data_IF_635473291185
#
_entry.id   IF_635473291185
#
_cell.length_a   1.000
_cell.length_b   1.000
_cell.length_c   1.000
_cell.angle_alpha   90.00
_cell.angle_beta   90.00
_cell.angle_gamma   90.00
#
_symmetry.space_group_name_H-M   'P 1'
#
loop_
_entity.id
_entity.type
_entity.pdbx_description
1 polymer ?
#
# COMPACT_ATOMS: atom_id res chain seq x y z
N UNK A 1 -76.68 -34.14 -8.81
CA UNK A 1 -76.23 -35.45 -8.04
C UNK A 1 -75.14 -35.82 -8.36
N UNK A 2 -74.24 -36.26 -7.15
CA UNK A 2 -72.68 -36.28 -7.27
C UNK A 2 -72.50 -37.38 -8.53
N UNK A 3 -70.84 -38.01 -8.53
CA UNK A 3 -69.81 -38.06 -7.49
C UNK A 3 -68.71 -38.20 -9.14
N UNK A 4 -67.45 -37.93 -8.17
CA UNK A 4 -66.02 -38.32 -8.07
C UNK A 4 -65.67 -39.49 -8.75
N UNK A 5 -65.26 -39.33 -10.10
CA UNK A 5 -63.39 -40.31 -9.22
C UNK A 5 -62.07 -39.72 -9.97
N UNK A 6 -61.35 -39.45 -9.56
CA UNK A 6 -59.78 -38.90 -10.01
C UNK A 6 -58.82 -40.08 -9.70
N UNK A 7 -58.10 -40.12 -10.36
CA UNK A 7 -56.80 -41.13 -11.01
C UNK A 7 -55.84 -40.51 -10.55
N UNK A 8 -54.74 -40.53 -9.95
CA UNK A 8 -53.41 -40.57 -10.04
C UNK A 8 -52.37 -41.12 -10.87
N UNK A 9 -51.49 -40.91 -11.55
CA UNK A 9 -50.31 -41.28 -11.92
C UNK A 9 -49.10 -40.44 -11.70
N UNK A 10 -48.23 -41.41 -11.40
CA UNK A 10 -46.90 -40.93 -10.37
C UNK A 10 -45.94 -41.19 -12.11
N UNK A 11 -45.39 -39.78 -12.12
CA UNK A 11 -43.99 -39.69 -12.61
C UNK A 11 -42.73 -39.14 -11.75
N UNK A 12 -41.83 -39.90 -11.78
CA UNK A 12 -40.55 -39.90 -11.61
C UNK A 12 -39.63 -38.42 -11.69
N UNK A 13 -39.65 -37.97 -10.53
CA UNK A 13 -38.60 -36.88 -10.80
C UNK A 13 -37.00 -36.97 -10.90
N UNK A 14 -36.48 -36.92 -11.39
CA UNK A 14 -35.28 -37.27 -11.78
C UNK A 14 -34.48 -36.18 -11.21
N UNK A 15 -33.60 -35.91 -9.68
CA UNK A 15 -32.71 -34.72 -9.55
C UNK A 15 -31.79 -34.50 -9.82
N UNK A 16 -31.83 -33.13 -10.39
CA UNK A 16 -30.33 -32.80 -10.68
C UNK A 16 -29.94 -32.42 -9.77
N UNK A 17 -28.66 -32.39 -9.27
CA UNK A 17 -27.67 -31.89 -8.66
C UNK A 17 -26.83 -30.63 -9.25
N UNK A 18 -27.82 -29.58 -9.34
CA UNK A 18 -27.03 -28.32 -9.38
C UNK A 18 -25.73 -27.83 -8.30
N UNK A 19 -24.45 -28.03 -8.71
CA UNK A 19 -23.44 -27.62 -8.37
C UNK A 19 -23.58 -26.08 -8.56
N UNK A 20 -23.99 -25.53 -7.13
CA UNK A 20 -24.01 -24.19 -7.14
C UNK A 20 -22.58 -24.22 -7.12
N UNK A 21 -21.62 -23.17 -7.98
CA UNK A 21 -20.17 -22.56 -8.10
C UNK A 21 -20.92 -21.50 -7.63
N UNK A 22 -20.61 -21.07 -6.96
CA UNK A 22 -20.80 -19.42 -6.16
C UNK A 22 -19.72 -18.91 -6.90
N UNK A 23 -19.90 -18.15 -7.91
CA UNK A 23 -19.16 -17.41 -8.41
C UNK A 23 -19.19 -16.54 -7.69
N UNK A 24 -18.04 -15.81 -6.98
CA UNK A 24 -17.21 -14.94 -6.13
C UNK A 24 -17.51 -13.43 -7.08
N UNK A 25 -18.63 -12.73 -6.83
CA UNK A 25 -19.07 -11.58 -7.34
C UNK A 25 -17.55 -10.69 -6.86
N UNK A 26 -16.73 -10.65 -8.03
CA UNK A 26 -15.22 -9.68 -7.93
C UNK A 26 -15.66 -8.52 -6.72
N UNK A 27 -15.49 -7.97 -6.05
CA UNK A 27 -16.10 -6.14 -6.02
C UNK A 27 -14.53 -5.71 -5.73
N UNK A 28 -14.98 -4.69 -6.72
CA UNK A 28 -14.45 -3.83 -7.16
C UNK A 28 -13.50 -3.43 -6.29
N UNK A 29 -12.07 -3.29 -5.61
CA UNK A 29 -11.38 -3.25 -4.61
C UNK A 29 -10.41 -1.08 -5.14
N UNK A 30 -10.75 -0.61 -4.25
CA UNK A 30 -9.83 0.68 -4.76
C UNK A 30 -8.83 0.60 -5.55
N UNK A 31 -8.45 1.29 -6.37
CA UNK A 31 -7.09 1.53 -6.99
C UNK A 31 -6.23 1.80 -5.60
N UNK A 32 -4.84 1.49 -5.30
CA UNK A 32 -3.76 1.75 -4.41
C UNK A 32 -3.08 2.04 -5.08
N UNK A 33 -1.61 2.42 -4.42
CA UNK A 33 -0.19 3.48 -4.91
C UNK A 33 0.06 2.48 -6.02
N UNK A 34 0.09 1.06 -6.29
CA UNK A 34 0.73 0.28 -7.21
C UNK A 34 -0.13 0.92 -8.90
N UNK A 35 -0.94 0.66 -8.31
CA UNK A 35 -2.21 1.52 -9.25
C UNK A 35 -2.38 2.71 -10.22
N UNK A 36 -2.14 3.65 -9.03
CA UNK A 36 -1.56 5.08 -9.18
C UNK A 36 -0.82 5.12 -10.03
N UNK A 37 0.83 4.29 -9.73
CA UNK A 37 1.88 4.60 -10.18
C UNK A 37 2.24 3.39 -11.86
N UNK A 38 1.29 2.88 -11.93
CA UNK A 38 1.04 2.50 -13.42
C UNK A 38 0.41 2.90 -14.23
N UNK A 39 -1.02 3.90 -13.68
CA UNK A 39 -1.39 4.97 -14.59
C UNK A 39 -0.34 6.20 -15.12
N UNK A 40 0.43 6.65 -13.83
CA UNK A 40 1.53 7.91 -13.89
C UNK A 40 2.09 6.93 -15.20
N UNK A 41 2.35 5.84 -15.36
CA UNK A 41 3.97 5.26 -16.56
C UNK A 41 2.89 4.98 -17.47
N UNK A 42 1.60 5.03 -17.80
CA UNK A 42 0.68 5.25 -19.18
C UNK A 42 0.61 6.18 -19.17
N UNK A 43 0.71 7.34 -18.56
CA UNK A 43 -0.07 9.03 -19.00
C UNK A 43 1.17 9.63 -19.26
N UNK A 44 2.53 9.07 -18.74
CA UNK A 44 3.83 9.48 -18.82
C UNK A 44 4.22 10.42 -20.63
N UNK A 45 4.20 9.22 -21.63
CA UNK A 45 3.86 9.94 -22.89
C UNK A 45 3.16 11.58 -23.05
N UNK A 46 2.22 11.78 -22.35
CA UNK A 46 1.51 13.16 -22.39
C UNK A 46 2.79 14.47 -22.18
N UNK A 47 3.66 13.51 -21.40
CA UNK A 47 4.50 14.85 -20.92
C UNK A 47 5.66 15.61 -22.44
N UNK A 48 5.44 16.85 -21.97
CA UNK A 48 6.35 17.41 -23.15
C UNK A 48 5.21 17.89 -24.56
N UNK A 49 4.50 16.99 -24.49
CA UNK A 49 2.94 17.82 -25.40
C UNK A 49 2.48 19.33 -25.16
N UNK A 50 1.88 19.99 -26.14
CA UNK A 50 0.92 21.02 -25.56
C UNK A 50 -0.26 20.35 -25.45
N UNK A 51 -1.32 20.63 -25.08
CA UNK A 51 -2.72 20.84 -24.27
C UNK A 51 -3.32 21.37 -25.82
N UNK A 52 -3.97 20.12 -26.27
CA UNK A 52 -4.87 20.98 -27.92
C UNK A 52 -6.12 21.10 -27.15
N UNK A 53 -6.70 20.24 -26.43
CA UNK A 53 -8.06 20.58 -26.00
C UNK A 53 -7.92 19.73 -24.21
N UNK A 54 -9.33 20.85 -23.66
CA UNK A 54 -9.20 20.01 -22.19
C UNK A 54 -10.71 20.13 -21.96
N UNK A 55 -11.17 19.19 -20.91
CA UNK A 55 -12.56 19.50 -20.37
C UNK A 55 -12.52 18.79 -18.93
N UNK A 56 -13.57 19.64 -18.26
CA UNK A 56 -13.67 19.75 -16.92
C UNK A 56 -15.53 20.16 -16.66
N UNK A 57 -16.06 18.61 -17.48
CA UNK A 57 -17.72 19.17 -17.40
C UNK A 57 -18.41 19.44 -15.92
N UNK A 58 -17.55 19.05 -14.91
CA UNK A 58 -18.36 19.46 -13.73
C UNK A 58 -18.09 20.54 -12.54
N UNK A 59 -16.79 21.20 -13.14
CA UNK A 59 -15.78 22.36 -12.71
C UNK A 59 -16.07 23.03 -13.66
N UNK A 60 -17.32 23.86 -13.79
CA UNK A 60 -17.54 25.07 -14.47
C UNK A 60 -16.42 25.80 -13.57
N UNK A 61 -15.65 26.87 -14.73
CA UNK A 61 -14.73 28.10 -14.06
C UNK A 61 -13.47 28.16 -15.37
N UNK A 62 -13.62 28.80 -16.01
CA UNK A 62 -12.64 29.79 -16.48
C UNK A 62 -11.09 29.95 -16.91
N UNK A 63 -10.51 29.19 -16.39
CA UNK A 63 -8.99 28.64 -15.91
C UNK A 63 -8.82 27.13 -17.23
N UNK A 64 -8.01 27.49 -18.64
CA UNK A 64 -7.87 26.68 -18.78
C UNK A 64 -6.43 26.30 -19.02
N UNK A 65 -6.24 25.11 -19.61
CA UNK A 65 -4.71 24.47 -19.50
C UNK A 65 -4.63 24.32 -20.97
N UNK A 66 -5.23 24.76 -21.97
CA UNK A 66 -5.78 24.63 -23.44
C UNK A 66 -4.34 25.61 -24.06
N UNK A 67 -3.20 25.24 -24.45
CA UNK A 67 -1.66 25.93 -24.90
C UNK A 67 -0.91 25.49 -24.30
N UNK A 68 -0.86 25.11 -22.50
CA UNK A 68 0.08 24.68 -21.75
C UNK A 68 0.88 23.57 -22.36
N UNK A 69 2.30 23.23 -22.10
CA UNK A 69 2.73 22.26 -22.20
C UNK A 69 2.55 20.90 -20.86
N UNK A 70 2.36 19.60 -21.03
CA UNK A 70 2.23 18.51 -20.21
C UNK A 70 3.88 18.47 -19.59
N UNK A 71 3.96 19.26 -18.37
CA UNK A 71 5.05 18.88 -17.76
C UNK A 71 5.86 17.54 -16.55
N UNK A 72 4.72 17.23 -16.13
CA UNK A 72 4.62 16.18 -15.32
C UNK A 72 3.46 15.35 -15.39
N UNK A 73 3.75 13.81 -15.06
CA UNK A 73 2.43 13.26 -14.24
C UNK A 73 2.98 12.30 -13.16
N UNK A 74 2.70 12.70 -12.20
CA UNK A 74 3.00 11.87 -10.78
C UNK A 74 1.86 10.73 -10.08
N UNK A 75 2.11 10.34 -9.79
CA UNK A 75 1.51 9.51 -8.92
C UNK A 75 1.91 9.86 -7.22
N UNK A 76 1.60 10.41 -6.27
CA UNK A 76 1.74 10.07 -4.85
C UNK A 76 0.46 9.63 -4.36
N UNK A 77 0.87 8.31 -3.28
CA UNK A 77 0.47 7.70 -2.90
C UNK A 77 -0.89 7.24 -3.42
N UNK A 78 -2.24 7.53 -3.23
CA UNK A 78 -3.44 7.19 -4.01
C UNK A 78 -3.94 8.42 -4.67
N UNK A 79 -3.37 9.78 -5.15
CA UNK A 79 -3.71 11.00 -5.88
C UNK A 79 -2.85 10.49 -7.07
N UNK A 80 -3.43 11.23 -8.03
CA UNK A 80 -2.17 11.45 -9.60
C UNK A 80 -2.48 12.44 -9.88
N UNK A 81 -1.48 13.37 -10.63
CA UNK A 81 -1.17 14.54 -10.56
C UNK A 81 -0.56 14.96 -11.82
N UNK A 82 -1.45 15.76 -12.94
CA UNK A 82 -0.62 16.29 -14.22
C UNK A 82 -0.44 17.56 -13.72
N UNK A 83 0.31 18.00 -14.10
CA UNK A 83 1.03 19.15 -13.92
C UNK A 83 1.62 20.26 -15.34
N UNK A 84 1.18 21.21 -15.24
CA UNK A 84 1.12 22.08 -16.71
C UNK A 84 1.90 23.31 -16.78
N UNK A 85 2.53 23.79 -17.43
CA UNK A 85 3.41 25.25 -17.94
C UNK A 85 2.97 25.80 -17.02
N UNK A 86 1.31 26.21 -17.33
CA UNK A 86 0.75 27.85 -16.68
C UNK A 86 0.82 27.63 -15.17
N UNK A 87 1.62 26.69 -14.49
CA UNK A 87 1.14 26.55 -13.01
C UNK A 87 0.28 25.89 -12.55
N UNK A 88 -0.79 25.24 -12.86
CA UNK A 88 -2.12 24.30 -12.95
C UNK A 88 -1.77 23.15 -13.12
N UNK A 89 -2.52 22.69 -11.86
CA UNK A 89 -2.29 21.05 -11.75
C UNK A 89 -3.20 20.50 -11.51
N UNK A 90 -3.56 19.30 -12.76
CA UNK A 90 -5.22 18.62 -12.81
C UNK A 90 -4.92 17.27 -11.68
N UNK A 91 -5.43 17.41 -10.68
CA UNK A 91 -5.53 16.20 -9.71
C UNK A 91 -7.00 15.68 -9.39
N UNK A 92 -6.52 14.02 -9.36
CA UNK A 92 -6.92 13.55 -9.19
C UNK A 92 -7.13 12.18 -8.31
N UNK A 93 -8.29 11.74 -8.20
CA UNK A 93 -8.22 10.57 -6.89
C UNK A 93 -9.13 10.32 -7.11
N UNK A 94 -9.18 8.61 -7.60
CA UNK A 94 -10.15 7.67 -8.22
C UNK A 94 -11.19 7.32 -7.58
N UNK A 95 -10.79 6.79 -6.20
CA UNK A 95 -11.83 6.14 -5.42
C UNK A 95 -11.72 4.88 -5.67
N UNK A 96 -13.44 4.33 -5.63
CA UNK A 96 -13.76 2.74 -5.57
C UNK A 96 -14.05 2.97 -7.45
N UNK A 97 -13.77 4.46 -7.93
CA UNK A 97 -15.41 4.07 -9.78
C UNK A 97 -14.03 4.41 -10.46
N UNK A 98 -13.23 5.28 -10.32
CA UNK A 98 -12.30 6.54 -10.98
C UNK A 98 -11.49 5.22 -11.96
N UNK A 99 -11.42 5.62 -12.94
CA UNK A 99 -10.31 5.00 -14.19
C UNK A 99 -9.69 5.70 -15.16
N UNK A 100 -8.69 5.87 -15.30
CA UNK A 100 -7.71 6.44 -16.50
C UNK A 100 -7.75 5.62 -17.82
N UNK A 101 -7.69 6.10 -19.02
CA UNK A 101 -7.22 5.79 -20.21
C UNK A 101 -6.50 6.46 -21.01
N UNK A 102 -5.75 5.74 -21.67
CA UNK A 102 -5.13 7.08 -22.72
C UNK A 102 -5.31 6.23 -24.45
N UNK A 103 -5.70 7.19 -25.38
CA UNK A 103 -6.20 7.05 -26.21
C UNK A 103 -4.94 7.48 -27.55
N UNK A 104 -4.73 7.15 -28.96
CA UNK A 104 -4.58 7.82 -29.91
C UNK A 104 -5.59 8.82 -30.00
N UNK A 105 -5.07 9.98 -30.40
CA UNK A 105 -6.19 10.92 -30.75
C UNK A 105 -6.68 10.94 -32.05
N UNK A 106 -8.52 10.88 -32.06
CA UNK A 106 -9.35 10.41 -32.96
C UNK A 106 -9.81 8.88 -32.64
N UNK A 107 -8.99 7.70 -32.00
CA UNK A 107 -9.45 6.54 -31.54
C UNK A 107 -11.11 6.54 -31.11
N UNK A 108 -12.15 5.93 -31.39
CA UNK A 108 -12.94 5.83 -30.53
C UNK A 108 -12.49 5.21 -29.45
N UNK A 109 -13.61 5.66 -27.77
CA UNK A 109 -13.53 5.44 -26.84
C UNK A 109 -14.31 4.28 -26.43
N UNK A 110 -13.77 3.28 -25.67
CA UNK A 110 -14.56 1.78 -25.16
C UNK A 110 -15.11 2.42 -23.55
N UNK A 111 -15.34 3.39 -23.51
CA UNK A 111 -16.62 4.14 -22.58
C UNK A 111 -17.45 4.70 -22.97
N UNK A 112 -18.27 4.91 -22.57
CA UNK A 112 -19.67 6.14 -23.12
C UNK A 112 -19.06 7.39 -22.62
N UNK A 113 -19.26 8.66 -22.97
CA UNK A 113 -18.59 9.73 -23.11
C UNK A 113 -19.40 10.61 -21.81
N UNK A 114 -20.16 10.02 -21.79
CA UNK A 114 -21.34 10.73 -20.54
C UNK A 114 -20.49 10.43 -19.36
N UNK A 115 -19.68 9.42 -19.26
CA UNK A 115 -18.99 9.04 -17.73
C UNK A 115 -17.86 9.40 -17.59
N UNK A 116 -17.32 10.40 -18.85
CA UNK A 116 -15.76 10.99 -18.75
C UNK A 116 -15.97 12.04 -17.35
N UNK A 117 -15.07 12.77 -16.97
CA UNK A 117 -15.05 13.38 -15.53
C UNK A 117 -14.20 14.74 -16.09
N UNK A 118 -13.05 13.96 -16.87
CA UNK A 118 -11.66 14.82 -17.75
C UNK A 118 -11.57 14.59 -18.87
N UNK A 119 -11.09 14.89 -20.12
CA UNK A 119 -10.42 14.93 -21.49
C UNK A 119 -9.39 15.73 -21.47
N UNK A 120 -8.21 15.53 -21.80
CA UNK A 120 -7.39 15.85 -21.94
C UNK A 120 -6.88 15.61 -23.03
N UNK A 121 -6.75 16.48 -24.20
CA UNK A 121 -6.01 16.00 -25.04
C UNK A 121 -4.37 16.91 -25.58
N UNK A 122 -3.42 16.01 -25.19
CA UNK A 122 -2.06 16.50 -25.55
C UNK A 122 -1.10 15.96 -27.10
N UNK A 123 -0.77 16.63 -27.60
CA UNK A 123 -0.13 16.11 -28.72
C UNK A 123 -1.12 14.84 -29.25
N UNK A 124 -0.57 14.08 -29.74
CA UNK A 124 -1.08 12.61 -30.37
C UNK A 124 -1.52 11.72 -29.46
N UNK A 125 -2.40 12.44 -28.58
CA UNK A 125 -2.67 11.64 -27.10
C UNK A 125 -3.95 12.15 -26.90
N UNK A 126 -4.83 10.99 -26.45
CA UNK A 126 -6.00 11.94 -25.89
C UNK A 126 -6.35 10.79 -24.32
N UNK A 127 -6.23 11.35 -23.30
CA UNK A 127 -6.24 11.15 -21.65
C UNK A 127 -7.93 10.97 -21.16
N UNK A 128 -8.32 10.24 -21.09
CA UNK A 128 -9.36 10.29 -20.41
C UNK A 128 -9.94 9.38 -19.15
N UNK A 129 -10.29 10.32 -17.54
CA UNK A 129 -10.71 9.95 -16.94
C UNK A 129 -12.21 9.77 -16.88
N UNK A 130 -12.36 8.51 -16.23
CA UNK A 130 -14.09 8.32 -16.25
C UNK A 130 -14.60 7.90 -14.73
N UNK A 131 -15.59 8.73 -13.92
CA UNK A 131 -16.05 8.43 -12.96
C UNK A 131 -15.40 8.65 -11.79
N UNK A 132 -13.99 9.08 -11.62
CA UNK A 132 -13.76 9.81 -10.79
C UNK A 132 -14.32 11.16 -9.79
N UNK A 133 -14.44 10.52 -8.59
CA UNK A 133 -15.15 11.06 -7.13
C UNK A 133 -14.52 12.45 -7.23
N UNK A 134 -13.43 12.67 -6.96
CA UNK A 134 -12.80 13.79 -6.82
C UNK A 134 -11.55 14.13 -8.11
N UNK A 135 -12.05 15.13 -8.58
CA UNK A 135 -11.25 15.88 -9.77
C UNK A 135 -10.66 17.37 -9.63
N UNK A 136 -10.15 18.30 -9.61
CA UNK A 136 -9.51 19.55 -9.29
C UNK A 136 -8.75 19.77 -9.93
N UNK A 137 -9.08 21.18 -10.91
CA UNK A 137 -7.63 22.18 -11.57
C UNK A 137 -7.24 22.93 -10.13
N UNK A 138 -6.41 23.09 -9.59
CA UNK A 138 -5.64 23.70 -8.48
C UNK A 138 -4.21 24.38 -9.20
N UNK A 139 -3.82 25.62 -8.48
CA UNK A 139 -2.38 26.23 -8.76
C UNK A 139 -1.48 24.98 -7.90
N UNK A 140 -0.14 24.58 -8.48
CA UNK A 140 0.83 24.07 -8.06
C UNK A 140 1.16 24.33 -6.23
N UNK A 141 1.06 25.52 -6.05
CA UNK A 141 1.67 25.97 -4.77
C UNK A 141 0.52 25.39 -3.51
N UNK A 142 -0.64 25.00 -3.94
CA UNK A 142 -1.50 24.26 -3.53
C UNK A 142 -1.81 23.05 -3.17
N UNK A 143 -0.97 22.20 -4.35
CA UNK A 143 -0.51 20.57 -4.58
C UNK A 143 0.50 20.25 -3.58
N UNK A 144 1.49 21.69 -3.58
CA UNK A 144 2.65 21.89 -2.93
C UNK A 144 2.79 21.25 -1.42
N UNK A 145 1.57 22.30 -1.02
CA UNK A 145 1.41 22.41 0.57
C UNK A 145 0.45 21.43 0.80
N UNK A 146 -0.57 20.84 0.13
CA UNK A 146 -1.46 19.66 0.51
C UNK A 146 -1.08 17.97 0.08
N UNK A 147 -0.02 18.08 -0.51
CA UNK A 147 0.03 16.76 -0.81
C UNK A 147 1.61 16.46 -0.75
N UNK A 148 2.54 17.41 -2.24
CA UNK A 148 4.04 17.02 -1.81
C UNK A 148 4.96 16.81 -0.51
N UNK A 149 4.45 17.83 -0.26
CA UNK A 149 5.49 18.32 1.20
C UNK A 149 4.85 17.38 2.55
N UNK A 150 3.72 17.08 2.63
CA UNK A 150 3.66 16.24 3.61
C UNK A 150 3.54 14.88 3.37
N UNK A 151 3.32 13.96 2.21
CA UNK A 151 3.61 13.06 1.52
C UNK A 151 5.28 12.84 1.15
N UNK A 152 5.91 13.77 1.17
CA UNK A 152 7.67 13.30 0.57
C UNK A 152 8.11 12.08 1.26
N UNK A 153 8.75 11.10 1.14
CA UNK A 153 9.32 10.10 1.64
C UNK A 153 8.53 8.84 2.35
N UNK A 154 7.02 9.14 1.84
CA UNK A 154 6.01 8.29 2.81
C UNK A 154 5.51 7.33 1.76
N UNK A 155 5.25 7.97 0.47
CA UNK A 155 4.84 6.55 -0.44
C UNK A 155 5.65 5.39 -1.01
N UNK A 156 5.43 4.26 -0.37
CA UNK A 156 5.88 3.05 -0.39
C UNK A 156 6.29 2.35 -1.37
N UNK A 157 5.71 3.06 -2.76
CA UNK A 157 5.97 2.57 -4.59
C UNK A 157 7.40 3.21 -4.93
N UNK A 158 7.51 5.14 -4.03
CA UNK A 158 8.43 5.73 -4.90
C UNK A 158 9.75 4.99 -4.33
N UNK A 159 10.83 5.51 -5.27
CA UNK A 159 12.18 5.32 -4.95
C UNK A 159 13.15 5.98 -3.78
N UNK A 160 12.15 6.97 -3.74
CA UNK A 160 12.56 8.22 -3.01
C UNK A 160 11.89 7.88 -1.59
N UNK A 161 10.76 7.06 -0.95
CA UNK A 161 10.61 6.10 -0.07
C UNK A 161 11.93 6.16 1.36
N UNK A 162 11.25 7.27 2.71
CA UNK A 162 12.69 6.67 3.76
C UNK A 162 11.37 5.84 4.60
N UNK A 163 11.79 4.71 4.83
CA UNK A 163 11.20 3.85 5.43
C UNK A 163 11.26 4.12 7.43
N UNK A 164 12.57 4.96 7.16
CA UNK A 164 12.40 5.25 8.85
C UNK A 164 11.86 6.25 9.47
N UNK A 165 11.60 7.61 8.13
CA UNK A 165 10.47 8.55 8.16
C UNK A 165 9.13 7.76 8.52
N UNK A 166 8.78 6.44 8.04
CA UNK A 166 7.37 6.03 8.11
C UNK A 166 7.39 5.35 9.19
N UNK A 167 8.40 4.32 10.20
CA UNK A 167 8.00 3.93 11.10
C UNK A 167 8.13 4.64 12.11
N UNK A 168 8.79 6.00 12.38
CA UNK A 168 8.70 7.37 13.66
C UNK A 168 7.34 7.69 13.06
N UNK A 169 6.74 7.68 12.00
CA UNK A 169 5.01 7.99 11.56
C UNK A 169 4.37 6.82 12.23
N UNK A 170 4.62 5.91 12.39
CA UNK A 170 3.59 4.99 12.83
C UNK A 170 4.05 4.75 14.56
N UNK A 171 5.08 4.89 15.03
CA UNK A 171 5.39 4.94 16.36
C UNK A 171 5.10 6.37 17.00
N UNK A 172 4.59 7.76 16.15
CA UNK A 172 3.92 8.54 16.76
C UNK A 172 2.47 8.09 16.63
N UNK A 173 1.98 7.20 15.90
CA UNK A 173 0.49 6.39 16.70
C UNK A 173 0.35 6.52 17.88
N UNK A 174 -0.61 6.27 18.17
CA UNK A 174 -1.32 5.63 19.68
C UNK A 174 -0.55 4.35 19.94
N UNK A 175 -0.05 3.69 20.90
CA UNK A 175 0.61 2.09 20.60
C UNK A 175 -0.48 1.08 20.62
N UNK A 176 -2.30 1.35 20.83
CA UNK A 176 -2.77 0.70 21.13
C UNK A 176 -3.19 0.77 19.47
N UNK A 177 -3.13 1.05 18.73
CA UNK A 177 -3.70 1.16 17.54
C UNK A 177 -3.42 0.08 16.81
N UNK A 178 -4.26 -0.28 16.63
CA UNK A 178 -4.23 -1.69 15.50
C UNK A 178 -3.42 -1.55 14.36
N UNK A 179 -2.40 -2.15 14.28
CA UNK A 179 -1.72 -2.08 13.11
C UNK A 179 -2.18 -1.96 11.75
N UNK A 180 -3.21 -3.27 11.63
CA UNK A 180 -4.24 -2.50 10.30
C UNK A 180 -4.68 -1.62 9.89
N UNK A 181 -5.07 -0.87 11.22
CA UNK A 181 -5.58 1.14 11.08
C UNK A 181 -4.86 1.72 11.15
N UNK A 182 -3.02 1.29 11.62
CA UNK A 182 -2.09 2.37 11.01
C UNK A 182 -1.34 2.65 9.75
N UNK A 183 -1.49 0.95 9.02
CA UNK A 183 -1.26 0.92 7.45
C UNK A 183 -2.50 1.38 6.81
N UNK A 184 -3.38 2.16 7.32
CA UNK A 184 -4.30 2.63 6.40
C UNK A 184 -4.40 4.20 6.64
N UNK A 185 -3.34 4.77 7.49
CA UNK A 185 -2.92 6.64 7.74
C UNK A 185 -2.50 7.22 6.61
N UNK A 186 -2.67 7.55 5.46
CA UNK A 186 -2.10 8.21 4.38
C UNK A 186 -1.29 9.11 4.85
N UNK A 187 -1.13 9.94 5.68
CA UNK A 187 -0.22 10.83 6.21
C UNK A 187 0.49 10.23 7.19
N UNK A 188 1.21 8.93 7.12
CA UNK A 188 2.10 7.85 8.17
C UNK A 188 2.49 7.10 6.68
N UNK A 189 1.92 6.11 5.89
CA UNK A 189 2.32 5.48 4.98
C UNK A 189 0.99 5.52 3.94
N UNK A 190 1.75 6.05 2.61
CA UNK A 190 1.04 6.57 1.52
C UNK A 190 1.11 5.47 0.88
N UNK A 191 0.10 5.08 0.03
CA UNK A 191 -0.47 3.47 -1.08
C UNK A 191 -0.86 2.88 -0.40
N UNK A 192 -0.18 2.18 0.70
CA UNK A 192 -1.20 0.72 1.04
C UNK A 192 -3.13 1.30 0.81
N UNK A 193 -3.62 0.70 0.57
CA UNK A 193 -5.37 -0.34 0.80
C UNK A 193 -5.22 -1.13 1.59
N UNK A 194 -6.96 -1.46 1.03
CA UNK A 194 -7.44 -2.57 2.07
C UNK A 194 -6.81 -3.82 1.48
N UNK A 195 -6.09 -4.01 0.45
CA UNK A 195 -5.40 -5.01 -0.41
C UNK A 195 -4.22 -5.26 0.41
N UNK A 196 -3.34 -4.59 0.01
CA UNK A 196 -1.60 -3.97 0.68
C UNK A 196 -1.96 -4.73 2.05
N UNK A 197 -2.66 -3.96 2.77
CA UNK A 197 -3.04 -3.85 4.42
C UNK A 197 -2.98 -5.60 4.66
N UNK A 198 -3.97 -6.09 4.23
CA UNK A 198 -4.35 -7.34 4.82
C UNK A 198 -3.14 -8.72 4.04
N UNK A 199 -2.40 -8.13 2.89
CA UNK A 199 -1.31 -9.18 2.26
C UNK A 199 -0.28 -8.77 2.73
N UNK A 200 0.05 -7.83 3.57
CA UNK A 200 1.77 -7.25 4.03
C UNK A 200 1.30 -8.11 5.45
N UNK A 201 0.26 -7.76 6.53
CA UNK A 201 -0.21 -8.60 7.39
C UNK A 201 0.09 -10.04 7.59
N UNK A 202 -0.28 -10.76 6.59
CA UNK A 202 -0.23 -11.86 6.11
C UNK A 202 1.15 -12.59 6.32
N UNK A 203 1.59 -12.08 5.26
CA UNK A 203 3.42 -11.81 4.50
C UNK A 203 4.18 -12.04 5.85
N UNK A 204 4.09 -10.94 6.75
CA UNK A 204 4.63 -10.55 7.89
C UNK A 204 4.22 -11.73 9.12
N UNK A 205 3.27 -12.16 9.05
CA UNK A 205 2.61 -13.18 10.06
C UNK A 205 2.24 -12.51 10.88
N UNK A 206 1.99 -10.99 10.72
CA UNK A 206 1.08 -10.14 12.24
C UNK A 206 -0.32 -9.97 11.63
N UNK A 207 -0.59 -10.48 12.88
CA UNK A 207 -1.94 -9.62 13.21
C UNK A 207 -2.78 -8.73 12.85
N UNK A 208 -3.32 -7.92 11.88
CA UNK A 208 -4.23 -6.77 11.58
C UNK A 208 -4.61 -5.81 13.01
N UNK A 209 -4.92 -7.28 14.20
CA UNK A 209 -5.64 -6.77 15.10
C UNK A 209 -4.18 -6.13 16.38
N UNK A 210 -2.53 -6.56 16.43
CA UNK A 210 -1.98 -6.52 17.03
C UNK A 210 -1.91 -4.81 17.41
N UNK A 211 -1.82 -4.28 18.68
CA UNK A 211 -1.25 -3.00 19.12
C UNK A 211 0.12 -3.01 18.62
N UNK A 212 0.10 -1.63 17.89
CA UNK A 212 1.39 -1.26 17.54
C UNK A 212 2.65 -1.15 18.41
N UNK A 213 2.53 -1.24 19.54
CA UNK A 213 3.29 -0.88 20.80
C UNK A 213 3.70 -2.79 21.40
N UNK A 214 2.83 -3.81 20.83
CA UNK A 214 3.42 -4.91 20.87
C UNK A 214 4.33 -5.40 19.68
N UNK A 215 4.53 -4.56 18.88
CA UNK A 215 5.42 -5.17 17.75
C UNK A 215 6.87 -4.28 18.09
N UNK A 216 7.65 -5.15 17.68
CA UNK A 216 9.08 -4.62 17.49
C UNK A 216 9.67 -3.44 16.41
N UNK A 217 10.11 -3.10 16.36
CA UNK A 217 10.65 -2.23 14.83
C UNK A 217 11.00 -2.81 13.91
N UNK A 218 11.76 -4.01 14.12
CA UNK A 218 12.71 -4.58 12.98
C UNK A 218 11.68 -5.75 12.05
N UNK A 219 10.31 -6.48 12.89
CA UNK A 219 9.36 -6.78 12.49
C UNK A 219 8.24 -5.69 11.49
N UNK A 220 8.25 -4.31 12.08
CA UNK A 220 7.46 -2.90 10.72
C UNK A 220 8.43 -3.14 9.84
N UNK A 221 9.71 -2.70 10.11
CA UNK A 221 10.78 -2.48 9.01
C UNK A 221 10.52 -3.20 8.16
N UNK A 222 10.85 -5.31 8.48
CA UNK A 222 10.58 -5.77 7.01
C UNK A 222 9.46 -5.54 6.58
N UNK A 223 8.19 -5.59 7.43
CA UNK A 223 6.76 -5.48 6.73
C UNK A 223 6.38 -4.44 6.01
N UNK A 224 6.99 -2.93 6.67
CA UNK A 224 7.35 -1.90 5.50
C UNK A 224 8.19 -2.26 4.45
N UNK A 225 9.72 -3.03 4.22
CA UNK A 225 10.27 -2.98 2.79
C UNK A 225 9.80 -3.85 2.23
N UNK A 226 8.74 -5.25 2.55
CA UNK A 226 8.71 -6.26 2.32
C UNK A 226 7.25 -5.59 1.20
N UNK A 227 6.23 -4.84 1.80
CA UNK A 227 5.13 -4.36 1.10
C UNK A 227 5.56 -3.33 0.16
N UNK A 228 6.53 -2.52 0.20
CA UNK A 228 7.53 -1.48 -0.65
C UNK A 228 7.88 -2.29 -2.00
N UNK A 229 8.87 -3.46 -1.56
CA UNK A 229 9.07 -4.24 -3.24
C UNK A 229 7.93 -4.89 -3.44
N UNK A 230 7.11 -6.15 -3.37
CA UNK A 230 5.72 -6.26 -3.44
C UNK A 230 4.87 -5.19 -4.20
N UNK A 231 4.95 -3.86 -3.58
CA UNK A 231 4.19 -2.90 -4.32
C UNK A 231 4.92 -2.80 -5.67
N UNK A 232 5.86 -2.34 -5.79
CA UNK A 232 7.13 -2.17 -6.84
C UNK A 232 7.11 -3.47 -8.36
N UNK A 233 6.76 -4.58 -7.45
CA UNK A 233 6.88 -5.65 -8.51
C UNK A 233 5.79 -5.90 -9.23
N UNK A 234 4.54 -5.51 -8.77
CA UNK A 234 3.11 -5.47 -8.81
C UNK A 234 2.82 -4.51 -10.33
N UNK A 235 3.72 -2.93 -10.10
CA UNK A 235 3.99 -2.02 -10.76
C UNK A 235 4.79 -2.41 -12.14
N UNK A 236 6.00 -2.66 -12.12
CA UNK A 236 6.94 -3.51 -12.92
C UNK A 236 6.57 -4.62 -13.93
N UNK A 237 5.70 -5.56 -13.23
CA UNK A 237 4.81 -6.93 -13.95
C UNK A 237 3.96 -6.62 -15.12
N UNK A 238 3.71 -4.96 -14.58
CA UNK A 238 2.38 -4.92 -15.52
C UNK A 238 2.81 -3.38 -16.02
N UNK A 239 3.39 -3.13 -16.76
CA UNK A 239 3.90 -2.11 -16.82
C UNK A 239 3.41 -2.13 -18.61
N UNK A 240 3.07 -1.05 -19.08
CA UNK A 240 2.39 -1.08 -20.82
C UNK A 240 3.37 -2.33 -21.40
N UNK A 241 2.40 -3.06 -21.96
CA UNK A 241 3.36 -4.00 -22.44
C UNK A 241 3.22 -5.59 -22.21
N UNK A 242 3.32 -5.32 -20.90
CA UNK A 242 3.99 -7.13 -20.35
C UNK A 242 2.34 -7.98 -19.98
N UNK A 243 1.36 -8.07 -19.62
CA UNK A 243 0.04 -8.57 -19.89
C UNK A 243 -0.85 -8.09 -19.29
N UNK A 244 -2.15 -8.19 -20.02
CA UNK A 244 -3.48 -8.36 -19.19
C UNK A 244 -4.24 -6.93 -19.47
N UNK A 245 -3.52 -5.51 -19.84
CA UNK A 245 -4.19 -4.13 -20.19
C UNK A 245 -4.31 -4.51 -21.56
N UNK A 246 -5.07 -5.11 -22.62
CA UNK A 246 -4.97 -4.95 -23.74
C UNK A 246 -4.55 -3.32 -23.93
N UNK A 247 -3.19 -3.28 -24.99
CA UNK A 247 -2.61 -2.41 -25.89
C UNK A 247 -1.80 -3.53 -26.86
N UNK A 248 -1.79 -3.94 -28.17
CA UNK A 248 -1.08 -5.22 -28.76
C UNK A 248 0.38 -4.74 -28.89
N UNK A 249 1.17 -5.67 -28.58
CA UNK A 249 2.44 -5.59 -28.25
C UNK A 249 3.09 -5.43 -29.70
N UNK A 250 3.68 -4.19 -29.75
CA UNK A 250 4.52 -3.79 -31.01
C UNK A 250 4.62 -2.59 -31.97
N UNK A 251 3.86 -1.64 -31.39
CA UNK A 251 3.50 -0.04 -31.21
C UNK A 251 4.55 0.99 -30.13
N UNK A 252 5.01 1.83 -30.32
CA UNK A 252 5.22 2.71 -29.79
C UNK A 252 4.03 3.68 -29.02
N UNK A 253 3.19 3.53 -29.81
CA UNK A 253 1.49 4.24 -29.65
C UNK A 253 0.42 3.55 -29.09
N UNK A 254 0.94 2.24 -28.12
CA UNK A 254 0.06 1.83 -27.86
C UNK A 254 -1.03 2.17 -26.96
N UNK A 255 -2.23 2.01 -27.09
CA UNK A 255 -3.54 2.48 -25.95
C UNK A 255 -3.26 1.85 -24.87
N UNK A 256 -3.43 2.18 -23.87
CA UNK A 256 -3.81 2.45 -22.47
C UNK A 256 -4.94 1.82 -21.88
N UNK A 257 -5.12 0.86 -21.08
CA UNK A 257 -7.09 0.93 -20.00
C UNK A 257 -6.76 0.57 -19.09
N UNK A 258 -7.12 0.87 -18.41
CA UNK A 258 -7.06 0.49 -16.71
C UNK A 258 -8.83 0.59 -16.43
N UNK A 259 -8.84 -1.35 -16.56
CA UNK A 259 -10.70 -1.57 -16.11
C UNK A 259 -10.72 -1.99 -14.71
N UNK A 260 -9.92 -1.38 -14.03
CA UNK A 260 -10.20 -1.62 -12.32
C UNK A 260 -9.72 -2.99 -12.18
N UNK A 261 -8.64 -2.91 -10.98
CA UNK A 261 -8.26 -3.52 -10.09
C UNK A 261 -9.15 -4.80 -9.91
N UNK A 262 -9.82 -5.72 -10.30
CA UNK A 262 -10.11 -6.86 -9.34
C UNK A 262 -8.75 -7.52 -8.56
N UNK A 263 -8.92 -8.40 -7.31
CA UNK A 263 -7.75 -8.53 -6.18
C UNK A 263 -7.03 -9.88 -7.38
N UNK A 264 -7.65 -10.49 -8.38
CA UNK A 264 -7.00 -11.08 -9.33
C UNK A 264 -5.67 -10.41 -10.11
N UNK A 265 -5.67 -8.91 -10.44
CA UNK A 265 -4.74 -7.93 -10.75
C UNK A 265 -3.30 -7.61 -9.81
N UNK A 266 -3.28 -7.84 -8.71
CA UNK A 266 -1.86 -8.10 -7.94
C UNK A 266 -1.33 -9.08 -7.30
N UNK A 267 -0.34 -9.79 -7.81
CA UNK A 267 0.26 -11.08 -6.48
C UNK A 267 1.09 -10.27 -5.83
N UNK A 268 1.08 -11.04 -4.68
CA UNK A 268 1.13 -10.76 -3.23
C UNK A 268 1.44 -11.93 -2.56
N UNK A 269 1.28 -13.50 -2.84
CA UNK A 269 1.59 -14.65 -2.62
C UNK A 269 2.89 -14.94 -3.24
N UNK A 270 4.05 -14.81 -2.32
CA UNK A 270 5.40 -15.20 -2.66
C UNK A 270 5.16 -16.73 -1.78
N UNK A 271 6.33 -17.67 -1.88
CA UNK A 271 6.47 -19.08 -1.43
C UNK A 271 5.18 -19.85 -0.73
N UNK A 272 4.47 -19.56 -1.89
CA UNK A 272 3.07 -20.47 -1.28
C UNK A 272 3.67 -21.94 -2.62
N UNK A 273 3.95 -22.74 -1.59
CA UNK A 273 4.59 -24.53 -2.12
C UNK A 273 3.51 -25.12 -2.76
N UNK A 274 2.41 -24.99 -2.67
CA UNK A 274 1.37 -25.28 -2.81
C UNK A 274 0.24 -24.99 -4.11
N UNK A 275 1.19 -23.90 -4.72
CA UNK A 275 0.30 -23.03 -5.97
C UNK A 275 -1.20 -22.17 -5.41
N UNK A 276 -1.55 -21.18 -6.05
CA UNK A 276 -2.50 -21.03 -6.58
C UNK A 276 -3.00 -19.32 -6.15
N UNK A 277 -3.44 -18.66 -6.84
CA UNK A 277 -4.12 -17.33 -6.38
C UNK A 277 -3.02 -16.25 -6.49
N UNK A 278 -3.35 -15.28 -7.00
CA UNK A 278 -2.23 -14.43 -6.85
C UNK A 278 -2.68 -13.21 -5.57
N UNK A 279 -3.63 -13.53 -4.90
CA UNK A 279 -3.59 -12.71 -3.63
C UNK A 279 -3.68 -14.24 -2.21
N UNK A 280 -3.19 -14.12 -1.31
CA UNK A 280 -3.28 -14.72 -0.28
C UNK A 280 -4.56 -15.02 0.94
N UNK A 281 -4.85 -13.20 0.99
CA UNK A 281 -5.93 -13.84 2.04
C UNK A 281 -7.19 -12.97 1.72
N UNK A 282 -6.57 -11.79 1.28
CA UNK A 282 -7.49 -10.70 0.76
C UNK A 282 -9.12 -11.27 -0.15
N UNK A 283 -10.12 -10.61 -0.04
CA UNK A 283 -11.53 -11.07 -0.66
C UNK A 283 -11.51 -12.73 -1.09
N UNK A 284 -10.92 -13.41 0.46
CA UNK A 284 -11.31 -15.11 0.30
C UNK A 284 -11.64 -15.47 1.83
N UNK A 285 -12.27 -14.60 2.43
CA UNK A 285 -13.10 -15.29 3.16
C UNK A 285 -13.69 -16.45 3.41
N UNK A 286 -13.43 -17.41 4.64
CA UNK A 286 -14.11 -18.86 4.41
C UNK A 286 -13.51 -19.67 3.78
N UNK A 287 -12.08 -19.40 2.90
CA UNK A 287 -10.95 -20.13 1.89
C UNK A 287 -10.21 -20.73 3.01
N UNK A 288 -9.70 -21.94 2.76
CA UNK A 288 -8.39 -22.32 3.13
C UNK A 288 -7.33 -21.70 2.91
N UNK A 289 -6.73 -21.07 3.69
CA UNK A 289 -5.28 -20.60 4.11
C UNK A 289 -4.38 -21.54 3.13
N UNK A 290 -3.46 -21.00 2.10
CA UNK A 290 -2.47 -21.63 1.31
C UNK A 290 -1.54 -22.08 1.99
N UNK A 291 -1.35 -21.10 3.07
CA UNK A 291 0.08 -21.92 4.51
C UNK A 291 -0.27 -23.14 5.48
N UNK A 292 -1.71 -22.70 6.13
CA UNK A 292 -2.12 -23.82 7.29
C UNK A 292 -3.16 -24.36 7.15
N UNK A 293 -3.92 -24.07 5.83
CA UNK A 293 -5.26 -24.75 5.62
C UNK A 293 -6.48 -24.19 6.23
N UNK A 294 -6.13 -23.27 7.43
CA UNK A 294 -7.37 -22.86 8.44
C UNK A 294 -8.29 -21.56 7.55
N UNK A 295 -9.21 -21.50 7.45
CA UNK A 295 -10.43 -20.59 7.38
C UNK A 295 -10.01 -19.41 7.27
N UNK A 296 -9.66 -18.50 6.11
CA UNK A 296 -9.42 -17.12 6.16
C UNK A 296 -11.07 -16.36 6.84
N UNK A 297 -10.96 -15.29 7.98
CA UNK A 297 -11.44 -14.76 8.56
C UNK A 297 -11.82 -13.43 7.74
N UNK A 298 -12.57 -13.12 7.97
CA UNK A 298 -13.16 -11.19 7.71
C UNK A 298 -14.18 -10.42 8.99
N UNK A 299 -13.45 -9.34 9.10
CA UNK A 299 -13.88 -8.64 10.54
C UNK A 299 -13.82 -7.41 9.84
N UNK A 300 -13.88 -6.39 10.57
CA UNK A 300 -14.04 -4.78 10.23
C UNK A 300 -13.35 -4.01 11.42
N UNK A 301 -12.39 -3.00 10.63
CA UNK A 301 -11.36 -2.24 12.07
C UNK A 301 -11.45 -1.31 11.73
N UNK A 302 -11.12 0.06 12.74
CA UNK A 302 -11.16 1.28 12.97
C UNK A 302 -12.52 2.39 12.53
N UNK A 303 -12.82 3.40 13.32
CA UNK A 303 -13.94 4.12 13.03
C UNK A 303 -14.58 4.13 11.62
N UNK A 304 -13.86 4.12 10.30
CA UNK A 304 -14.21 3.71 9.39
C UNK A 304 -14.67 1.99 8.75
N UNK A 305 -14.54 1.26 10.01
CA UNK A 305 -15.07 -0.05 9.41
C UNK A 305 -14.66 -0.48 7.98
N UNK A 306 -13.05 -0.72 8.36
CA UNK A 306 -12.59 -1.07 6.78
C UNK A 306 -12.63 -3.03 7.21
N UNK A 307 -12.77 -3.49 5.97
CA UNK A 307 -12.62 -4.61 5.72
C UNK A 307 -11.18 -5.62 6.02
N UNK A 308 -10.49 -6.20 6.99
CA UNK A 308 -9.56 -6.89 6.76
C UNK A 308 -10.27 -8.54 7.29
N UNK A 309 -8.72 -9.06 5.80
CA UNK A 309 -8.96 -10.34 6.17
C UNK A 309 -7.65 -10.97 6.64
N UNK A 310 -8.14 -12.14 7.46
CA UNK A 310 -6.22 -12.55 8.35
C UNK A 310 -6.80 -14.39 8.50
N UNK A 311 -5.66 -14.80 8.33
CA UNK A 311 -5.86 -16.19 8.81
C UNK A 311 -5.81 -16.44 10.21
N UNK A 312 -6.62 -16.97 11.08
CA UNK A 312 -6.42 -16.87 12.12
C UNK A 312 -5.16 -17.74 13.19
N UNK A 313 -5.01 -18.65 12.32
CA UNK A 313 -3.80 -19.55 12.91
C UNK A 313 -2.60 -18.84 12.21
N UNK A 314 -2.20 -18.29 11.02
CA UNK A 314 -0.88 -17.91 10.84
C UNK A 314 -0.72 -16.64 11.42
N UNK A 315 -1.46 -15.80 12.17
CA UNK A 315 -1.64 -14.45 12.24
C UNK A 315 -2.94 -14.46 13.65
N UNK A 316 -2.22 -15.25 14.79
CA UNK A 316 -2.95 -14.73 16.05
C UNK A 316 -3.32 -13.76 16.82
N UNK A 317 -4.65 -13.62 17.22
CA UNK A 317 -4.74 -12.68 18.27
C UNK A 317 -3.90 -12.30 19.02
N UNK A 318 -3.41 -10.92 19.34
CA UNK A 318 -2.38 -10.97 20.32
C UNK A 318 -3.06 -11.32 21.72
N UNK A 319 -2.30 -12.14 22.45
CA UNK A 319 -2.88 -12.69 23.61
C UNK A 319 -2.46 -11.83 24.48
N UNK A 320 -3.87 -11.21 25.37
CA UNK A 320 -3.70 -10.25 26.42
C UNK A 320 -3.01 -11.38 27.28
N UNK A 321 -2.18 -11.21 27.53
CA UNK A 321 -1.33 -11.87 28.94
C UNK A 321 -2.25 -11.07 30.25
N UNK A 322 -3.02 -11.98 29.91
CA UNK A 322 -3.63 -11.73 31.90
C UNK A 322 -2.66 -12.24 32.62
N UNK A 323 -2.18 -11.11 33.40
CA UNK A 323 -1.48 -11.00 34.92
C UNK A 323 -1.71 -12.35 35.08
N UNK A 324 -0.48 -13.42 35.20
CA UNK A 324 -1.16 -14.82 36.03
C UNK A 324 -1.73 -14.22 37.38
N UNK A 325 -2.96 -14.99 37.65
CA UNK A 325 -3.81 -14.08 38.58
C UNK A 325 -2.99 -15.02 39.47
N UNK A 326 -2.16 -14.46 40.45
CA UNK A 326 -1.31 -15.29 41.78
C UNK A 326 -2.51 -15.55 42.44
N UNK A 327 -3.85 -16.18 42.55
CA UNK A 327 -4.59 -16.57 43.45
C UNK A 327 -4.43 -17.72 44.31
N UNK A 328 -2.93 -18.36 44.55
CA UNK A 328 -2.73 -19.58 45.43
C UNK A 328 -2.82 -18.88 46.65
N UNK A 329 -4.28 -18.57 47.24
CA UNK A 329 -4.09 -18.95 49.03
C UNK A 329 -3.34 -19.85 49.63
N UNK A 330 -2.51 -19.51 50.66
CA UNK A 330 -1.56 -20.28 51.33
C UNK A 330 -2.67 -21.49 52.04
N UNK A 331 -2.40 -22.41 52.41
CA UNK A 331 -3.38 -23.27 52.35
C UNK A 331 -2.23 -23.08 54.04
N UNK A 332 -3.15 -23.45 55.44
CA UNK A 332 -2.64 -23.23 56.77
C UNK A 332 -2.10 -24.58 57.02
N UNK A 333 -0.70 -24.96 57.42
CA UNK A 333 -0.45 -25.92 58.11
C UNK A 333 -0.11 -25.90 59.32
N UNK A 334 -0.44 -26.26 60.60
CA UNK A 334 0.22 -25.51 61.53
C UNK A 334 1.71 -25.82 62.37
N UNK A 335 2.32 -25.29 63.35
CA UNK A 335 3.36 -25.28 63.42
C UNK A 335 4.18 -26.17 64.11
N UNK A 336 5.33 -26.92 63.67
CA UNK A 336 5.97 -27.61 64.60
C UNK A 336 7.06 -26.74 65.96
N UNK A 337 7.04 -28.00 66.95
CA UNK A 337 7.82 -27.01 68.28
C UNK A 337 9.13 -26.69 67.79
N UNK A 338 9.72 -25.50 68.66
CA UNK A 338 10.81 -24.86 68.75
C UNK A 338 11.34 -25.67 69.62
N UNK A 339 12.91 -25.59 69.16
CA UNK A 339 14.25 -25.81 69.74
C UNK A 339 15.36 -25.38 69.07
N UNK A 340 16.15 -24.26 69.42
CA UNK A 340 17.24 -24.19 69.37
C UNK A 340 18.09 -23.76 70.78
N UNK A 341 19.63 -24.06 70.90
CA UNK A 341 20.45 -22.57 70.62
C UNK A 341 21.31 -23.02 69.77
N UNK A 342 21.24 -21.94 69.33
CA UNK A 342 22.65 -20.81 69.13
C UNK A 342 24.06 -21.35 69.34
N UNK A 343 25.02 -21.43 67.80
CA UNK A 343 25.86 -20.53 68.51
C UNK A 343 27.23 -20.53 67.43
N UNK A 344 27.52 -18.75 66.67
CA UNK A 344 28.81 -18.65 66.08
C UNK A 344 29.53 -19.43 64.92
N UNK A 345 30.57 -18.86 64.09
CA UNK A 345 31.11 -17.03 64.23
C UNK A 345 32.03 -17.26 62.88
N UNK A 346 31.71 -16.97 62.24
CA UNK A 346 33.15 -16.38 61.27
C UNK A 346 34.36 -16.60 61.03
N UNK A 347 34.66 -16.72 59.23
CA UNK A 347 36.34 -15.75 59.31
C UNK A 347 37.14 -16.98 58.87
N UNK A 348 38.40 -16.55 57.99
CA UNK A 348 39.36 -16.31 57.71
C UNK A 348 39.80 -17.70 56.61
N UNK A 349 40.57 -17.62 55.53
CA UNK A 349 41.27 -16.64 54.81
C UNK A 349 41.76 -16.40 53.75
N UNK A 350 42.12 -15.51 52.78
CA UNK A 350 42.84 -15.41 51.86
C UNK A 350 43.95 -15.68 51.75
N UNK A 351 44.88 -16.15 50.45
CA UNK A 351 45.76 -15.05 50.36
C UNK A 351 45.41 -15.11 48.30
N UNK A 352 45.75 -14.26 47.48
CA UNK A 352 46.45 -13.01 46.86
C UNK A 352 47.34 -13.64 46.17
N UNK A 353 48.20 -12.87 45.17
CA UNK A 353 48.79 -12.58 44.09
C UNK A 353 48.74 -13.25 42.88
N UNK A 354 49.07 -12.74 41.35
CA UNK A 354 49.45 -11.39 41.39
C UNK A 354 49.59 -10.95 39.57
N UNK A 355 49.35 -10.19 39.07
CA UNK A 355 49.18 -9.25 37.75
C UNK A 355 50.92 -8.99 37.53
N UNK A 356 51.37 -8.77 36.32
CA UNK A 356 51.31 -7.33 36.09
C UNK A 356 51.22 -7.38 34.18
N UNK A 357 50.38 -5.72 33.74
CA UNK A 357 50.58 -5.20 33.32
C UNK A 357 50.84 -4.56 31.81
N UNK A 358 50.68 -3.67 31.16
CA UNK A 358 51.20 -2.62 30.31
C UNK A 358 50.39 -2.60 28.94
N UNK A 359 49.54 -1.55 28.91
CA UNK A 359 49.71 -0.20 28.39
C UNK A 359 50.49 0.38 27.47
N UNK A 360 50.10 0.79 26.15
CA UNK A 360 50.55 1.76 25.47
C UNK A 360 49.66 1.79 23.93
N UNK A 361 48.48 2.66 23.56
CA UNK A 361 48.65 4.38 23.62
C UNK A 361 49.17 4.58 21.98
N UNK A 362 48.81 5.09 20.71
CA UNK A 362 48.82 6.03 19.78
C UNK A 362 47.48 6.08 19.09
N UNK A 363 46.96 7.16 18.97
CA UNK A 363 47.59 8.86 19.04
C UNK A 363 48.02 9.07 17.88
N UNK A 364 47.51 10.14 16.39
CA UNK A 364 47.85 11.14 16.20
C UNK A 364 46.96 11.35 14.22
N UNK A 365 46.48 12.32 13.93
CA UNK A 365 45.71 13.17 13.54
C UNK A 365 47.08 13.80 12.59
N UNK A 366 46.90 14.26 10.92
CA UNK A 366 47.90 15.44 10.56
C UNK A 366 47.26 15.92 9.42
N UNK A 367 47.07 17.16 9.41
CA UNK A 367 46.83 18.06 7.90
C UNK A 367 47.70 18.31 6.69
N UNK A 368 47.57 18.64 5.80
CA UNK A 368 47.46 19.98 5.51
C UNK A 368 47.55 19.71 3.69
N UNK A 369 47.08 21.33 3.22
CA UNK A 369 47.44 21.53 1.58
C UNK A 369 46.24 22.00 0.60
N UNK A 370 45.55 22.73 1.10
CA UNK A 370 45.07 24.30 -0.35
C UNK A 370 46.51 24.34 -1.27
N UNK A 371 46.14 24.97 -2.37
CA UNK A 371 45.93 26.41 -2.08
C UNK A 371 44.81 26.69 -3.80
N UNK A 372 44.12 27.82 -3.70
CA UNK A 372 43.08 28.48 -4.40
C UNK A 372 44.35 29.76 -5.37
N UNK A 373 44.21 30.57 -6.49
CA UNK A 373 42.77 30.83 -7.45
C UNK A 373 43.09 30.73 -8.97
N UNK A 374 42.22 30.82 -9.28
CA UNK A 374 42.13 31.04 -11.14
C UNK A 374 41.11 31.83 -11.61
N UNK A 375 40.81 33.42 -11.72
CA UNK A 375 39.54 33.90 -12.01
C UNK A 375 40.44 33.87 -13.56
N UNK A 376 39.06 33.61 -15.08
CA UNK A 376 38.75 34.38 -16.12
C UNK A 376 37.21 34.82 -16.30
N UNK A 377 37.50 35.99 -16.44
CA UNK A 377 35.96 36.30 -17.28
C UNK A 377 36.21 35.87 -18.96
N UNK A 378 34.92 35.78 -19.75
CA UNK A 378 34.90 36.71 -21.11
C UNK A 378 33.21 36.01 -21.12
N UNK A 379 32.64 37.39 -21.90
CA UNK A 379 31.26 36.95 -21.97
C UNK A 379 30.96 37.11 -23.66
N UNK A 380 29.90 37.47 -24.20
CA UNK A 380 29.24 36.74 -25.27
C UNK A 380 29.60 37.58 -26.40
N UNK A 381 29.09 36.90 -27.71
CA UNK A 381 29.23 37.54 -28.93
C UNK A 381 27.62 37.61 -29.73
N UNK A 382 27.38 38.97 -29.24
CA UNK A 382 25.85 39.50 -30.02
C UNK A 382 25.48 39.32 -31.84
N UNK A 383 24.74 38.84 -31.90
CA UNK A 383 23.91 39.63 -33.44
C UNK A 383 24.47 38.98 -34.86
N UNK A 384 23.10 38.08 -35.37
CA UNK A 384 22.37 38.61 -36.22
C UNK A 384 23.23 39.24 -37.59
N UNK A 385 22.70 38.74 -38.65
CA UNK A 385 21.49 39.60 -39.49
C UNK A 385 20.81 37.87 -40.06
#
# INVERSE_FOLDING_TARGET
>A
MAASSATRSRGRTRATTASATSASRTRASMPEGDTLHRIEQALAPLVGHRVLAFSLPRQGVGSSVVGDVVVDVEALGKNLLVSFSGGLVLHTHLKMTGLWHRYVRGEPWRRRRELAVVVLCAGPYEAVCFQAPLVRLVEQRRIDRELRLPLRGLDLVREDVDLERVLAGLRALPPETPLGVALLEQGVVAGIGNVYKSEACFRARLSPLWPLGAIDDDALRALLADTAAVMRDNVAARAPGASGDTGAAGDAVAHYRYERTSHTTRTTSTGCERGKGPIAVYGRAGEPCFACGAAIVLFRQGSLQRSSYACPRCQPAPQTTSKPSSSSSPSKSPPPPSNAPSSNAASSSAPSSTAPSASAAWSGPGDDGAPAPGVVVDGPPRSVP
#
